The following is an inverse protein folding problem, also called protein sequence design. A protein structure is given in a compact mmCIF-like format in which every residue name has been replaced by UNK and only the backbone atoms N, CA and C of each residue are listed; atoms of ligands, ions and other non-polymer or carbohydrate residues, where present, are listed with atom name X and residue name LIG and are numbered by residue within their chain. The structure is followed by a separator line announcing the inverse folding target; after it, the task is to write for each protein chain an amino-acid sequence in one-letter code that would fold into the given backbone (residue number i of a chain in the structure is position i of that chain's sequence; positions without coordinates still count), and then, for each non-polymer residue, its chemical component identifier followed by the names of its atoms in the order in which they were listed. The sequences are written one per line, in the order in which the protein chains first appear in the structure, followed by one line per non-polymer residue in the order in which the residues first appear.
data_IF_084252710599
#
_entry.id   IF_084252710599
#
_cell.length_a   1.000
_cell.length_b   1.000
_cell.length_c   1.000
_cell.angle_alpha   90.00
_cell.angle_beta   90.00
_cell.angle_gamma   90.00
#
_symmetry.space_group_name_H-M   'P 1'
#
loop_
_entity.id
_entity.type
_entity.pdbx_description
1 polymer ?
#
# COMPACT_ATOMS: atom_id res chain seq x y z
N UNK A 1 -53.70 65.02 -38.99
CA UNK A 1 -53.34 64.52 -37.61
C UNK A 1 -53.73 63.13 -37.02
N UNK A 2 -53.11 62.52 -36.86
CA UNK A 2 -52.90 60.54 -37.28
C UNK A 2 -51.57 60.41 -36.49
N UNK A 3 -51.47 60.36 -34.86
CA UNK A 3 -50.73 59.54 -33.90
C UNK A 3 -50.52 57.98 -34.43
N UNK A 4 -49.46 57.40 -34.85
CA UNK A 4 -49.02 56.21 -34.30
C UNK A 4 -48.57 55.70 -33.43
N UNK A 5 -49.03 55.21 -32.52
CA UNK A 5 -48.24 54.38 -31.27
C UNK A 5 -47.69 53.02 -31.41
N UNK A 6 -46.61 52.70 -32.23
CA UNK A 6 -46.58 51.49 -32.45
C UNK A 6 -45.51 50.87 -30.60
N UNK A 7 -46.00 49.87 -29.91
CA UNK A 7 -46.07 49.30 -29.11
C UNK A 7 -45.42 48.25 -28.95
N UNK A 8 -43.89 48.21 -29.15
CA UNK A 8 -42.99 47.08 -29.01
C UNK A 8 -42.99 46.45 -27.65
N UNK A 9 -43.93 45.37 -27.57
CA UNK A 9 -43.55 44.18 -26.36
C UNK A 9 -42.22 43.22 -26.49
N UNK A 10 -41.72 43.97 -25.46
CA UNK A 10 -40.15 42.96 -25.03
C UNK A 10 -40.58 41.91 -24.09
N UNK A 11 -40.45 40.82 -24.51
CA UNK A 11 -40.56 39.51 -23.91
C UNK A 11 -39.33 39.38 -22.90
N UNK A 12 -39.29 39.03 -21.43
CA UNK A 12 -38.70 39.17 -20.70
C UNK A 12 -37.71 37.29 -20.61
N UNK A 13 -36.52 37.42 -21.35
CA UNK A 13 -35.76 36.22 -21.56
C UNK A 13 -35.34 35.73 -20.19
N UNK A 14 -36.16 34.27 -19.64
CA UNK A 14 -35.80 33.54 -18.61
C UNK A 14 -34.02 33.17 -18.64
N UNK A 15 -33.84 33.84 -17.67
CA UNK A 15 -32.12 33.20 -17.41
C UNK A 15 -32.14 31.95 -16.80
N UNK A 16 -32.24 30.77 -17.53
CA UNK A 16 -31.54 29.60 -16.90
C UNK A 16 -30.36 30.05 -15.86
N UNK A 17 -30.77 29.17 -14.64
CA UNK A 17 -29.50 29.16 -13.80
C UNK A 17 -28.62 27.88 -14.14
N UNK A 18 -26.88 28.78 -13.92
CA UNK A 18 -25.79 28.21 -14.74
C UNK A 18 -25.72 26.87 -12.97
N UNK A 19 -26.31 26.08 -12.37
CA UNK A 19 -25.81 24.85 -11.81
C UNK A 19 -25.81 23.60 -11.84
N UNK A 20 -25.71 23.43 -13.20
CA UNK A 20 -25.76 22.12 -13.50
C UNK A 20 -24.33 21.43 -14.27
N UNK A 21 -23.17 22.45 -13.93
CA UNK A 21 -21.83 21.78 -14.33
C UNK A 21 -21.21 21.21 -13.28
N UNK A 22 -21.95 21.49 -12.07
CA UNK A 22 -20.62 20.77 -11.32
C UNK A 22 -20.56 19.28 -10.20
N UNK A 23 -21.91 18.37 -10.85
CA UNK A 23 -22.05 17.65 -10.49
C UNK A 23 -21.65 16.36 -11.10
N UNK A 24 -20.94 16.87 -12.59
CA UNK A 24 -20.34 15.17 -13.08
C UNK A 24 -18.77 14.99 -12.74
N UNK A 25 -17.95 16.05 -12.24
CA UNK A 25 -16.63 15.69 -11.33
C UNK A 25 -16.60 14.60 -10.48
N UNK A 26 -17.62 14.34 -9.41
CA UNK A 26 -17.63 13.55 -8.70
C UNK A 26 -17.89 11.73 -9.12
N UNK A 27 -17.92 11.88 -10.08
CA UNK A 27 -18.48 10.22 -10.62
C UNK A 27 -16.79 9.76 -11.07
N UNK A 28 -15.38 10.00 -10.96
CA UNK A 28 -14.50 9.11 -11.53
C UNK A 28 -13.97 8.48 -10.16
N UNK A 29 -13.85 8.98 -9.12
CA UNK A 29 -13.15 8.83 -7.53
C UNK A 29 -13.80 7.42 -7.07
N UNK A 30 -12.81 6.49 -7.27
CA UNK A 30 -12.66 5.57 -6.29
C UNK A 30 -13.22 5.61 -4.61
N UNK A 31 -14.26 5.24 -4.57
CA UNK A 31 -14.71 5.30 -3.23
C UNK A 31 -14.25 4.80 -2.09
N UNK A 32 -14.14 4.74 -0.64
CA UNK A 32 -13.39 3.56 -0.24
C UNK A 32 -13.80 2.58 0.16
N UNK A 33 -15.17 2.55 -0.35
CA UNK A 33 -16.19 0.96 -0.49
C UNK A 33 -15.17 0.35 -1.04
N UNK A 34 -15.25 0.76 -2.50
CA UNK A 34 -14.90 -0.06 -3.36
C UNK A 34 -13.24 -0.34 -3.51
N UNK A 35 -12.61 0.52 -3.22
CA UNK A 35 -11.43 0.08 -2.37
C UNK A 35 -10.87 -0.64 -1.89
N UNK A 36 -11.89 -0.88 -0.71
CA UNK A 36 -11.79 -2.02 0.46
C UNK A 36 -11.98 -3.45 -0.64
N UNK A 37 -13.44 -3.23 -1.21
CA UNK A 37 -13.63 -4.54 -2.41
C UNK A 37 -13.19 -5.04 -2.85
N UNK A 38 -11.80 -4.24 -3.71
CA UNK A 38 -11.17 -4.34 -4.80
C UNK A 38 -9.70 -5.18 -4.11
N UNK A 39 -9.72 -4.38 -2.98
CA UNK A 39 -8.53 -5.42 -1.97
C UNK A 39 -8.99 -6.44 -1.64
N UNK A 40 -9.61 -7.02 -1.08
CA UNK A 40 -10.51 -8.37 -0.68
C UNK A 40 -10.50 -9.48 -1.83
N UNK A 41 -10.94 -8.91 -2.95
CA UNK A 41 -11.54 -9.46 -4.10
C UNK A 41 -9.60 -10.18 -4.69
N UNK A 42 -8.83 -8.90 -4.33
CA UNK A 42 -7.34 -9.35 -5.17
C UNK A 42 -6.67 -10.31 -3.86
N UNK A 43 -6.61 -9.98 -2.56
CA UNK A 43 -6.46 -10.93 -1.10
C UNK A 43 -6.92 -12.23 -1.26
N UNK A 44 -8.29 -12.75 -1.49
CA UNK A 44 -8.82 -14.00 -1.76
C UNK A 44 -8.21 -14.76 -3.51
N UNK A 45 -7.85 -13.95 -4.13
CA UNK A 45 -7.17 -15.00 -5.20
C UNK A 45 -5.31 -15.21 -4.99
N UNK A 46 -4.53 -13.90 -4.31
CA UNK A 46 -3.11 -13.93 -3.04
C UNK A 46 -3.40 -15.16 -2.88
N UNK A 47 -4.11 -14.92 -1.77
CA UNK A 47 -4.28 -16.19 -0.60
C UNK A 47 -4.66 -17.73 -1.21
N UNK A 48 -4.82 -17.89 -2.51
CA UNK A 48 -4.41 -19.32 -2.90
C UNK A 48 -3.93 -19.50 -3.78
N UNK A 49 -2.68 -17.99 -3.95
CA UNK A 49 -1.50 -18.38 -5.47
C UNK A 49 0.12 -18.68 -3.84
N UNK A 50 -0.70 -17.84 -3.39
CA UNK A 50 1.04 -17.88 -2.65
C UNK A 50 1.00 -18.53 -1.39
N UNK A 51 2.16 -19.38 -1.37
CA UNK A 51 2.44 -20.23 0.32
C UNK A 51 2.17 -19.17 1.26
N UNK A 52 1.08 -19.75 2.42
CA UNK A 52 1.40 -18.41 3.22
C UNK A 52 1.54 -19.43 4.85
N UNK A 53 2.30 -18.61 5.73
CA UNK A 53 2.49 -19.42 7.17
C UNK A 53 1.51 -18.98 7.80
N UNK A 54 0.68 -20.59 8.75
CA UNK A 54 -0.28 -20.29 9.25
C UNK A 54 0.24 -20.92 10.97
N UNK A 55 1.66 -20.80 11.16
CA UNK A 55 1.65 -21.14 12.51
C UNK A 55 1.25 -19.66 13.57
N UNK A 56 0.25 -20.35 14.62
CA UNK A 56 -0.61 -19.04 15.11
C UNK A 56 0.50 -18.18 15.91
N UNK A 57 1.83 -18.26 16.77
CA UNK A 57 2.38 -17.56 17.00
C UNK A 57 3.06 -16.25 15.72
N UNK A 58 3.72 -16.66 14.94
CA UNK A 58 3.62 -16.26 13.87
C UNK A 58 2.90 -15.15 13.52
N UNK A 59 1.68 -15.35 12.77
CA UNK A 59 0.62 -14.77 12.46
C UNK A 59 -0.15 -13.49 13.36
N UNK A 60 0.17 -13.81 14.97
CA UNK A 60 -0.64 -13.33 15.45
C UNK A 60 0.29 -12.24 16.28
N UNK A 61 1.88 -12.38 15.98
CA UNK A 61 2.89 -11.48 16.21
C UNK A 61 2.35 -10.36 15.37
N UNK A 62 2.22 -10.56 14.03
CA UNK A 62 2.65 -9.60 12.86
C UNK A 62 1.52 -8.92 12.88
N UNK A 63 0.18 -9.53 12.73
CA UNK A 63 -1.01 -8.83 12.91
C UNK A 63 -0.74 -7.91 14.38
N UNK A 64 -0.20 -8.48 15.74
CA UNK A 64 -0.72 -7.53 16.42
C UNK A 64 0.54 -5.98 16.20
N UNK A 65 1.59 -6.43 16.09
CA UNK A 65 2.55 -5.28 15.54
C UNK A 65 2.36 -4.19 14.27
N UNK A 66 1.40 -5.17 13.70
CA UNK A 66 0.74 -4.34 12.23
C UNK A 66 -0.24 -3.29 12.75
N UNK A 67 -1.09 -4.09 13.12
CA UNK A 67 -2.67 -3.07 14.24
C UNK A 67 -2.29 -2.38 14.78
N UNK A 68 -0.84 -2.39 15.41
CA UNK A 68 -0.22 -0.92 16.64
C UNK A 68 0.16 -0.02 15.32
N UNK A 69 0.93 -0.46 14.70
CA UNK A 69 1.45 0.58 13.52
C UNK A 69 0.37 1.37 12.72
N UNK A 70 -1.25 0.53 12.47
CA UNK A 70 -2.16 1.36 11.45
C UNK A 70 -3.42 2.20 12.58
N UNK A 71 -3.14 1.71 13.37
CA UNK A 71 -3.90 2.75 14.16
C UNK A 71 -3.52 3.85 15.13
N UNK A 72 -2.08 3.97 14.85
CA UNK A 72 -1.97 5.21 15.36
C UNK A 72 -1.61 5.95 13.92
N UNK A 73 -2.20 5.90 12.97
CA UNK A 73 -2.06 6.86 11.46
C UNK A 73 -3.02 6.66 10.93
N UNK A 74 -4.12 5.23 10.95
CA UNK A 74 -5.40 5.23 10.09
C UNK A 74 -6.18 6.20 10.33
N UNK A 75 -6.90 6.95 9.69
CA UNK A 75 -7.62 7.93 9.87
C UNK A 75 -9.30 7.20 9.38
N UNK A 76 -9.04 6.44 8.18
CA UNK A 76 -10.11 5.90 7.61
C UNK A 76 -11.07 5.02 8.25
N UNK A 77 -10.53 4.50 9.22
CA UNK A 77 -11.06 3.25 10.06
C UNK A 77 -11.40 2.02 9.56
N UNK A 78 -9.86 1.77 8.32
CA UNK A 78 -10.05 0.48 7.63
C UNK A 78 -9.54 -0.62 8.60
N UNK A 79 -10.33 -1.72 8.03
CA UNK A 79 -10.04 -3.06 8.77
C UNK A 79 -8.34 -3.51 8.33
N UNK A 80 -7.47 -3.85 8.73
CA UNK A 80 -6.36 -4.05 8.82
C UNK A 80 -5.84 -5.78 8.84
N UNK A 81 -5.39 -6.52 7.48
CA UNK A 81 -5.14 -7.80 7.29
C UNK A 81 -3.78 -7.79 7.16
N UNK A 82 -2.81 -8.03 8.04
CA UNK A 82 -1.34 -8.76 8.33
C UNK A 82 -1.32 -10.34 7.80
N UNK A 83 -0.31 -10.69 6.51
CA UNK A 83 -0.53 -12.12 6.23
C UNK A 83 1.20 -11.99 6.16
N UNK A 84 1.69 -13.29 6.69
CA UNK A 84 2.78 -13.53 6.01
C UNK A 84 3.26 -14.86 4.90
N UNK A 85 3.80 -14.47 3.60
CA UNK A 85 4.06 -15.68 2.71
C UNK A 85 5.61 -15.90 3.41
N UNK A 86 5.11 -17.46 2.87
CA UNK A 86 6.43 -18.60 2.98
C UNK A 86 7.24 -18.42 2.01
N UNK A 87 7.82 -17.07 1.54
CA UNK A 87 9.06 -17.27 0.38
C UNK A 87 10.40 -16.40 0.92
N UNK A 88 11.43 -17.10 0.33
CA UNK A 88 12.72 -16.63 0.49
C UNK A 88 13.16 -14.91 0.22
N UNK A 89 12.61 -15.15 -0.88
CA UNK A 89 12.46 -13.89 -1.57
C UNK A 89 12.04 -12.27 -0.77
N UNK A 90 12.85 -11.28 -0.97
CA UNK A 90 12.49 -10.40 0.17
C UNK A 90 11.67 -9.28 -0.53
N UNK A 91 10.49 -9.55 -0.02
CA UNK A 91 9.05 -8.79 -0.48
C UNK A 91 8.65 -8.51 0.55
N UNK A 92 7.74 -6.88 0.68
CA UNK A 92 6.59 -6.49 0.85
C UNK A 92 5.79 -5.74 0.66
N UNK A 93 4.38 -6.31 0.30
CA UNK A 93 3.55 -5.45 -0.58
C UNK A 93 2.28 -5.10 0.00
N UNK A 94 1.62 -3.81 -0.35
CA UNK A 94 0.37 -3.62 0.03
C UNK A 94 -0.66 -3.88 -0.81
N UNK A 95 -2.13 -4.38 -0.52
CA UNK A 95 -3.47 -4.52 -1.65
C UNK A 95 -3.79 -2.86 -1.54
N UNK A 96 -5.37 -2.19 -2.35
CA UNK A 96 -6.13 -1.38 -1.36
C UNK A 96 -7.13 -1.92 -0.28
N UNK A 97 -7.12 -0.80 0.79
CA UNK A 97 -8.01 -0.84 1.29
C UNK A 97 -7.73 -1.75 2.62
N UNK A 98 -6.18 -1.98 3.14
CA UNK A 98 -5.80 -2.11 4.15
C UNK A 98 -5.37 -4.02 4.38
N UNK A 99 -4.83 -4.16 3.12
CA UNK A 99 -4.06 -5.75 3.40
C UNK A 99 -2.92 -5.82 2.87
N UNK A 100 -1.80 -6.41 4.03
CA UNK A 100 -0.62 -6.22 3.74
C UNK A 100 0.59 -7.30 3.77
N UNK A 101 0.89 -7.74 2.68
CA UNK A 101 1.37 -8.86 3.01
C UNK A 101 3.24 -8.73 3.10
N UNK A 102 3.64 -9.90 3.81
CA UNK A 102 5.25 -9.76 4.12
C UNK A 102 5.82 -11.13 3.81
N UNK A 103 6.82 -11.08 3.01
CA UNK A 103 7.38 -12.19 3.18
C UNK A 103 8.71 -12.90 4.03
N UNK A 104 8.32 -13.97 4.50
CA UNK A 104 9.26 -14.68 5.50
C UNK A 104 10.78 -14.41 5.12
N UNK A 105 11.60 -14.01 3.95
CA UNK A 105 12.39 -13.97 3.49
C UNK A 105 12.86 -12.25 4.03
N UNK A 106 12.21 -11.35 3.98
CA UNK A 106 12.10 -10.06 4.52
C UNK A 106 12.68 -9.96 6.04
N UNK A 107 11.48 -10.56 6.79
CA UNK A 107 11.47 -10.98 8.30
C UNK A 107 13.07 -11.33 8.65
N UNK A 108 13.22 -12.51 8.15
CA UNK A 108 14.54 -13.11 8.28
C UNK A 108 15.98 -12.48 8.43
N UNK A 109 16.06 -11.57 7.40
CA UNK A 109 17.28 -10.21 7.32
C UNK A 109 16.67 -9.01 8.46
N UNK A 110 15.74 -8.73 8.89
CA UNK A 110 15.88 -8.18 9.83
C UNK A 110 16.33 -8.58 11.22
N UNK A 111 17.15 -7.35 11.95
CA UNK A 111 17.68 -8.22 13.19
C UNK A 111 16.97 -7.24 14.42
N UNK A 112 16.11 -6.33 13.94
CA UNK A 112 15.45 -5.56 15.46
C UNK A 112 13.64 -5.76 14.62
N UNK A 113 12.98 -5.49 15.64
CA UNK A 113 11.83 -5.04 15.73
C UNK A 113 11.91 -3.82 14.39
N UNK A 114 12.14 -2.90 15.00
CA UNK A 114 11.96 -1.69 14.41
C UNK A 114 12.20 -1.52 12.60
N UNK A 115 12.83 -2.68 12.23
CA UNK A 115 13.23 -2.79 10.44
C UNK A 115 12.06 -3.18 10.36
N UNK A 116 11.20 -4.23 11.20
CA UNK A 116 9.85 -4.93 10.48
C UNK A 116 9.17 -3.73 10.35
N UNK A 117 9.03 -3.51 11.54
CA UNK A 117 7.99 -2.29 11.51
C UNK A 117 8.35 -0.88 10.86
N UNK A 118 9.56 -0.44 10.37
CA UNK A 118 9.34 0.40 9.07
C UNK A 118 9.22 -0.10 7.99
N UNK A 119 9.36 -1.16 7.60
CA UNK A 119 8.54 -2.03 6.56
C UNK A 119 6.94 -1.90 6.28
N UNK A 120 6.54 -2.43 7.23
CA UNK A 120 5.03 -2.42 7.29
C UNK A 120 4.31 -0.97 8.29
N UNK A 121 5.20 0.11 8.38
CA UNK A 121 4.70 1.34 8.13
C UNK A 121 4.67 1.93 6.85
N UNK A 122 5.80 1.60 6.15
CA UNK A 122 6.07 2.27 4.66
C UNK A 122 4.62 1.42 4.38
N UNK A 123 4.39 -0.09 3.96
CA UNK A 123 2.84 -0.61 3.63
C UNK A 123 2.19 0.44 3.82
N UNK A 124 1.63 0.36 5.14
CA UNK A 124 0.37 1.59 5.63
C UNK A 124 0.40 2.46 5.03
N UNK A 125 1.74 3.24 4.74
CA UNK A 125 1.82 4.45 4.31
C UNK A 125 1.27 4.60 2.49
N UNK A 126 1.73 3.38 1.93
CA UNK A 126 0.91 3.09 0.53
C UNK A 126 -0.48 2.86 0.41
N UNK A 127 -1.26 2.74 1.64
CA UNK A 127 -2.92 2.68 1.68
C UNK A 127 -3.22 3.57 2.34
N UNK A 128 -2.82 4.56 3.28
CA UNK A 128 -3.20 5.19 4.13
C UNK A 128 -3.23 6.67 2.97
N UNK A 129 -2.10 6.48 2.36
CA UNK A 129 -2.27 7.82 0.95
C UNK A 129 -2.79 7.01 -0.25
N UNK A 130 -3.29 5.90 -0.55
CA UNK A 130 -4.37 5.95 -1.17
C UNK A 130 -2.98 5.68 -2.50
N UNK A 131 -1.93 5.25 -2.65
CA UNK A 131 -1.26 5.22 -4.10
C UNK A 131 -1.41 4.22 -4.96
N UNK A 132 -1.80 2.89 -4.58
CA UNK A 132 -1.93 1.86 -5.82
C UNK A 132 -3.83 2.97 -6.29
N UNK A 133 -4.57 3.39 -5.57
CA UNK A 133 -5.69 3.71 -6.23
C UNK A 133 -5.63 4.94 -7.00
N UNK A 134 -4.07 5.61 -6.65
CA UNK A 134 -4.02 6.75 -7.31
C UNK A 134 -3.43 6.47 -8.83
N UNK A 135 -2.80 5.40 -8.83
CA UNK A 135 -2.07 4.58 -9.74
C UNK A 135 -3.13 4.09 -10.64
N UNK A 136 -4.00 3.52 -10.20
CA UNK A 136 -5.19 2.78 -11.16
C UNK A 136 -6.00 4.18 -11.69
N UNK A 137 -5.92 4.96 -10.89
CA UNK A 137 -6.62 6.28 -11.61
C UNK A 137 -6.13 7.17 -12.90
N UNK A 138 -4.86 6.88 -12.41
CA UNK A 138 -3.97 7.84 -13.58
C UNK A 138 -3.69 7.03 -14.42
N UNK A 139 -3.13 6.06 -14.62
CA UNK A 139 -3.14 4.62 -15.29
C UNK A 139 -4.29 4.31 -16.48
N UNK A 140 -5.30 5.22 -16.42
CA UNK A 140 -6.70 5.59 -17.31
C UNK A 140 -6.55 4.84 -18.35
N UNK A 141 -5.70 4.21 -18.74
CA UNK A 141 -5.76 3.64 -20.32
C UNK A 141 -5.89 2.01 -20.26
N UNK A 142 -7.08 1.00 -20.42
CA UNK A 142 -7.41 0.55 -20.63
C UNK A 142 -7.81 -0.99 -19.77
N UNK A 143 -6.92 -0.77 -18.60
CA UNK A 143 -6.83 -2.13 -17.79
C UNK A 143 -7.63 -2.26 -16.45
N UNK A 144 -7.75 -0.32 -15.65
CA UNK A 144 -8.39 -1.17 -15.02
C UNK A 144 -10.28 -0.63 -14.74
N UNK A 145 -10.96 -0.30 -15.76
CA UNK A 145 -12.44 -0.30 -16.33
C UNK A 145 -12.87 -1.41 -16.38
N UNK A 146 -11.45 -2.71 -16.88
CA UNK A 146 -11.60 -4.03 -17.33
C UNK A 146 -11.90 -4.62 -15.84
N UNK A 147 -11.39 -4.40 -14.77
CA UNK A 147 -11.01 -4.88 -13.56
C UNK A 147 -12.30 -4.41 -12.78
N UNK A 148 -12.25 -3.51 -12.52
CA UNK A 148 -13.61 -2.46 -11.81
C UNK A 148 -14.74 -3.12 -12.07
N UNK A 149 -15.00 -3.23 -13.24
CA UNK A 149 -16.40 -3.81 -14.41
C UNK A 149 -15.98 -5.33 -14.01
N UNK A 150 -15.20 -6.19 -13.68
CA UNK A 150 -14.56 -7.78 -14.04
C UNK A 150 -15.07 -7.59 -12.19
N UNK A 151 -14.71 -6.86 -11.34
CA UNK A 151 -14.87 -6.98 -10.05
C UNK A 151 -16.42 -6.49 -9.76
N UNK A 152 -17.37 -5.88 -9.86
CA UNK A 152 -18.35 -5.20 -9.86
C UNK A 152 -19.61 -6.30 -10.74
N UNK A 153 -19.22 -6.41 -12.01
CA UNK A 153 -20.53 -7.18 -12.54
C UNK A 153 -20.26 -8.42 -13.07
N UNK A 154 -19.23 -9.14 -12.53
CA UNK A 154 -18.72 -10.95 -12.61
C UNK A 154 -18.88 -11.30 -14.26
N UNK A 155 -18.61 -9.97 -14.88
CA UNK A 155 -18.39 -10.37 -16.78
C UNK A 155 -17.19 -11.01 -16.44
N UNK A 156 -16.43 -11.47 -15.58
CA UNK A 156 -14.66 -11.45 -15.82
C UNK A 156 -14.96 -13.39 -15.34
N UNK A 157 -16.25 -14.43 -15.09
CA UNK A 157 -16.16 -15.40 -14.89
C UNK A 157 -15.52 -16.53 -16.50
N UNK A 158 -15.26 -15.28 -17.61
CA UNK A 158 -15.26 -16.16 -18.97
C UNK A 158 -13.69 -16.06 -19.38
N UNK A 159 -13.31 -17.03 -20.03
CA UNK A 159 -12.00 -17.33 -20.43
C UNK A 159 -11.53 -15.57 -20.73
N UNK A 160 -12.05 -14.84 -21.10
CA UNK A 160 -11.35 -13.66 -21.75
C UNK A 160 -11.50 -13.17 -20.19
N UNK A 161 -12.22 -12.80 -19.44
CA UNK A 161 -12.33 -12.29 -17.76
C UNK A 161 -10.73 -12.87 -17.16
N UNK A 162 -10.26 -14.11 -17.09
CA UNK A 162 -8.88 -14.44 -16.70
C UNK A 162 -7.80 -13.27 -17.24
N UNK A 163 -7.81 -13.70 -18.66
CA UNK A 163 -6.83 -12.39 -19.36
C UNK A 163 -6.79 -10.74 -18.27
N UNK A 164 -7.60 -10.49 -17.97
CA UNK A 164 -8.30 -9.05 -17.94
C UNK A 164 -7.52 -9.11 -16.38
N UNK A 165 -7.97 -10.10 -15.46
CA UNK A 165 -7.54 -10.72 -13.98
C UNK A 165 -6.14 -10.67 -14.13
N UNK A 166 -5.32 -11.37 -15.04
CA UNK A 166 -3.88 -11.32 -15.09
C UNK A 166 -3.09 -9.93 -15.24
N UNK A 167 -3.77 -9.12 -16.13
CA UNK A 167 -3.83 -8.03 -15.90
C UNK A 167 -3.45 -6.91 -15.42
N UNK A 168 -4.43 -7.07 -14.36
CA UNK A 168 -4.89 -6.20 -13.22
C UNK A 168 -4.00 -6.68 -12.06
N UNK A 169 -3.32 -7.89 -11.76
CA UNK A 169 -2.63 -8.71 -11.30
C UNK A 169 -1.15 -7.83 -11.22
N UNK A 170 -0.47 -7.35 -12.38
CA UNK A 170 0.64 -6.87 -12.71
C UNK A 170 0.09 -5.63 -12.17
N UNK A 171 -0.82 -4.87 -12.61
CA UNK A 171 -1.14 -3.17 -12.09
C UNK A 171 -1.13 -3.52 -10.87
N UNK A 172 -1.72 -4.13 -9.85
CA UNK A 172 -1.41 -4.18 -8.19
C UNK A 172 -0.10 -4.23 -8.13
N UNK A 173 0.93 -4.96 -9.22
CA UNK A 173 2.45 -4.81 -8.44
C UNK A 173 3.24 -3.57 -9.61
N UNK A 174 2.54 -2.68 -10.14
CA UNK A 174 3.46 -1.68 -10.13
C UNK A 174 3.70 -1.31 -9.63
N UNK A 175 4.71 -0.55 -10.42
CA UNK A 175 6.29 0.27 -9.98
C UNK A 175 5.74 1.29 -9.33
N UNK A 176 5.85 1.93 -7.92
CA UNK A 176 5.31 3.36 -7.64
C UNK A 176 6.50 4.36 -7.86
N UNK A 177 5.91 5.44 -7.93
CA UNK A 177 6.65 6.98 -8.81
C UNK A 177 8.05 6.92 -7.41
N UNK A 178 8.89 7.97 -7.73
CA UNK A 178 9.23 8.57 -6.63
C UNK A 178 9.13 9.33 -5.43
N UNK A 179 8.12 9.62 -6.31
CA UNK A 179 7.47 10.68 -4.88
C UNK A 179 6.62 10.03 -3.85
N UNK A 180 5.75 8.80 -4.69
CA UNK A 180 4.93 7.35 -4.11
C UNK A 180 5.87 7.28 -3.04
N UNK A 181 7.20 6.59 -3.10
CA UNK A 181 7.88 6.21 -1.99
C UNK A 181 8.56 7.03 -0.93
N UNK A 182 8.76 8.60 -1.53
CA UNK A 182 9.31 9.64 -0.53
C UNK A 182 8.02 9.89 0.42
N UNK A 183 6.50 9.71 0.02
CA UNK A 183 5.44 10.02 0.55
C UNK A 183 5.55 8.63 1.94
N UNK A 184 5.42 7.68 1.47
CA UNK A 184 5.24 6.35 2.20
C UNK A 184 6.60 6.09 3.12
N UNK A 185 7.76 6.96 2.88
CA UNK A 185 8.80 6.66 3.64
C UNK A 185 8.53 8.01 4.77
N UNK A 186 7.79 8.76 4.22
CA UNK A 186 7.72 9.58 5.39
C UNK A 186 6.52 9.33 6.45
N UNK A 187 5.45 8.66 5.72
CA UNK A 187 4.44 8.27 6.64
C UNK A 187 5.26 7.11 7.71
N UNK A 188 5.48 6.38 7.18
CA UNK A 188 6.37 5.43 7.91
C UNK A 188 6.95 5.76 9.16
N UNK A 189 7.89 6.92 8.82
CA UNK A 189 8.57 7.56 10.28
C UNK A 189 7.41 8.18 10.70
N UNK A 190 6.44 8.50 10.48
CA UNK A 190 5.70 9.20 11.58
C UNK A 190 4.62 7.93 11.97
N UNK A 191 4.28 6.94 11.63
CA UNK A 191 3.64 5.73 11.82
C UNK A 191 4.36 4.69 13.26
N UNK A 192 5.84 4.99 12.20
CA UNK A 192 6.26 4.21 13.64
C UNK A 192 6.56 5.15 14.96
N UNK A 193 7.36 6.45 14.94
CA UNK A 193 7.09 7.41 16.41
C UNK A 193 6.04 7.27 16.84
N UNK A 194 4.64 7.57 16.22
CA UNK A 194 3.16 7.65 17.04
C UNK A 194 3.01 5.94 17.53
N UNK A 195 3.62 4.67 16.79
CA UNK A 195 3.15 3.89 17.87
C UNK A 195 4.41 3.44 18.91
N UNK A 196 5.13 4.59 19.01
CA UNK A 196 6.40 4.45 20.00
C UNK A 196 7.42 3.04 20.01
N UNK A 197 7.95 3.08 18.41
CA UNK A 197 8.81 2.52 17.77
C UNK A 197 9.81 3.48 17.17
N UNK A 198 11.15 3.25 17.01
CA UNK A 198 12.31 3.94 16.68
C UNK A 198 12.34 3.98 15.38
N UNK A 199 11.75 5.14 14.38
CA UNK A 199 11.88 5.55 13.18
C UNK A 199 13.20 4.90 12.51
N UNK A 200 14.72 4.76 13.03
CA UNK A 200 16.17 4.72 12.34
C UNK A 200 15.81 3.21 11.95
N UNK A 201 14.77 2.53 12.23
CA UNK A 201 14.56 1.06 11.41
C UNK A 201 14.42 0.92 9.97
N UNK A 202 13.85 1.98 9.76
CA UNK A 202 13.48 2.37 8.57
C UNK A 202 14.84 2.74 7.54
N UNK A 203 15.80 3.82 7.42
CA UNK A 203 17.22 3.54 7.21
C UNK A 203 17.83 2.20 7.35
N UNK A 204 17.95 1.81 8.38
CA UNK A 204 18.56 0.13 8.77
C UNK A 204 18.42 -0.62 7.70
N UNK A 205 16.62 -0.94 7.68
CA UNK A 205 16.25 -2.07 6.89
C UNK A 205 16.55 -1.63 5.51
N UNK A 206 16.70 -0.55 4.49
CA UNK A 206 17.62 -0.07 3.15
C UNK A 206 18.89 0.07 3.19
N UNK A 207 19.63 -0.08 4.26
CA UNK A 207 20.94 -0.60 4.20
C UNK A 207 21.27 -1.95 4.18
N UNK A 208 20.50 -2.87 4.94
CA UNK A 208 20.35 -4.05 4.58
C UNK A 208 20.23 -4.44 3.50
N UNK A 209 18.92 -3.99 2.50
CA UNK A 209 18.14 -4.68 1.18
C UNK A 209 19.52 -3.92 0.51
N UNK A 210 20.08 -3.08 -0.02
CA UNK A 210 21.12 -2.38 -0.52
C UNK A 210 22.38 -3.31 -0.54
N UNK A 211 22.72 -3.79 0.67
CA UNK A 211 23.90 -4.50 1.08
C UNK A 211 23.53 -6.12 -0.06
N UNK A 212 22.10 -6.55 0.72
CA UNK A 212 21.70 -7.71 -0.35
C UNK A 212 21.76 -7.89 -1.89
N UNK A 213 21.38 -6.31 -2.22
CA UNK A 213 21.06 -6.53 -3.83
C UNK A 213 23.00 -6.71 -4.27
N UNK A 214 23.83 -6.32 -3.62
CA UNK A 214 24.91 -6.24 -3.94
C UNK A 214 25.80 -8.03 -4.03
N UNK A 215 25.38 -8.44 -2.74
CA UNK A 215 25.65 -9.99 -2.91
C UNK A 215 25.32 -10.62 -3.52
N UNK A 216 23.50 -10.62 -3.61
CA UNK A 216 22.42 -11.88 -3.96
C UNK A 216 21.45 -10.99 -4.71
N UNK A 217 21.57 -10.24 -5.82
CA UNK A 217 20.62 -9.59 -6.64
C UNK A 217 19.26 -10.12 -6.24
N UNK A 218 18.72 -11.28 -7.06
CA UNK A 218 17.69 -12.26 -6.80
C UNK A 218 16.99 -12.01 -6.06
N UNK A 219 17.51 -12.27 -4.68
CA UNK A 219 16.90 -11.97 -3.61
C UNK A 219 16.03 -10.81 -2.97
N UNK A 220 16.21 -10.00 -3.40
CA UNK A 220 15.60 -8.36 -3.56
C UNK A 220 15.34 -8.26 -4.83
N UNK A 221 15.04 -8.29 -5.79
CA UNK A 221 14.96 -8.48 -7.26
C UNK A 221 13.04 -7.71 -7.54
N UNK A 222 11.99 -8.44 -6.79
CA UNK A 222 10.99 -8.63 -6.46
C UNK A 222 10.54 -7.15 -5.90
N UNK A 223 11.38 -6.99 -4.45
CA UNK A 223 11.37 -5.39 -3.57
C UNK A 223 11.68 -4.20 -4.09
N UNK A 224 12.76 -4.77 -5.25
CA UNK A 224 12.63 -3.25 -6.07
C UNK A 224 12.38 -3.16 -7.16
N UNK A 225 11.33 -4.23 -7.86
CA UNK A 225 10.74 -4.03 -8.81
C UNK A 225 9.29 -3.24 -8.64
N UNK A 226 8.76 -3.11 -7.32
CA UNK A 226 7.99 -2.57 -7.37
C UNK A 226 8.18 -0.93 -6.09
N UNK A 227 9.20 -1.09 -5.52
CA UNK A 227 10.13 -0.40 -4.67
C UNK A 227 11.13 0.38 -4.76
N UNK A 228 11.66 1.26 -5.96
CA UNK A 228 12.71 1.57 -6.29
C UNK A 228 13.48 2.32 -5.28
N UNK A 229 14.72 1.78 -4.37
CA UNK A 229 15.12 1.93 -3.77
C UNK A 229 16.93 2.81 -4.32
N UNK A 230 16.95 3.63 -3.73
CA UNK A 230 18.20 4.73 -4.49
C UNK A 230 18.94 5.00 -2.70
N UNK A 231 19.91 5.07 -3.07
CA UNK A 231 20.90 5.59 -2.20
C UNK A 231 20.88 7.24 -0.93
N UNK A 232 19.69 7.66 -2.23
CA UNK A 232 19.15 9.31 -1.42
C UNK A 232 18.36 8.64 -0.93
N UNK A 233 17.12 7.80 -0.86
CA UNK A 233 16.28 7.34 0.18
C UNK A 233 16.88 7.24 1.50
N UNK A 234 17.64 6.97 1.85
CA UNK A 234 18.20 6.62 3.11
C UNK A 234 18.53 8.08 3.79
N UNK A 235 19.50 8.88 3.24
CA UNK A 235 19.70 10.29 3.69
C UNK A 235 18.18 11.50 3.62
N UNK A 236 17.31 11.21 2.91
CA UNK A 236 15.52 11.72 2.79
C UNK A 236 15.28 10.85 3.72
N UNK A 237 15.02 9.60 3.94
CA UNK A 237 14.62 9.05 5.47
C UNK A 237 15.15 9.89 6.93
N UNK A 238 16.59 9.82 6.72
CA UNK A 238 17.10 10.23 8.15
C UNK A 238 16.79 12.01 7.93
N UNK A 239 16.62 13.20 7.41
CA UNK A 239 16.51 13.93 7.49
C UNK A 239 14.91 14.02 7.64
N UNK A 240 13.96 13.14 6.95
CA UNK A 240 12.50 13.36 7.79
C UNK A 240 12.45 13.42 9.56
N UNK A 241 13.46 12.32 9.91
CA UNK A 241 13.48 11.64 11.18
C UNK A 241 14.00 12.45 11.41
N UNK A 242 15.31 13.49 11.18
CA UNK A 242 15.38 14.66 11.96
C UNK A 242 14.65 16.34 12.33
N UNK A 243 13.45 16.28 11.58
CA UNK A 243 12.56 17.08 11.86
C UNK A 243 11.48 16.83 13.15
N UNK A 244 11.81 15.93 13.74
CA UNK A 244 11.33 15.44 15.14
C UNK A 244 11.78 16.20 16.11
N UNK A 245 11.38 16.69 17.46
CA UNK A 245 12.26 16.90 18.26
C UNK A 245 12.59 15.69 19.07
N UNK A 246 13.96 15.54 19.97
CA UNK A 246 15.03 14.78 20.39
C UNK A 246 13.10 13.99 21.88
N UNK A 247 12.78 15.02 22.36
CA UNK A 247 11.51 14.42 23.18
C UNK A 247 10.55 13.82 22.73
N UNK A 248 10.36 13.63 21.15
CA UNK A 248 9.29 12.70 20.76
C UNK A 248 10.12 11.46 20.31
N UNK A 249 11.66 11.34 19.86
CA UNK A 249 12.01 10.39 19.56
C UNK A 249 12.77 9.36 20.87
N UNK A 250 12.62 9.98 21.99
CA UNK A 250 13.41 9.84 23.41
C UNK A 250 12.55 8.28 23.81
N UNK A 251 13.06 7.15 24.20
CA UNK A 251 12.08 6.17 24.68
C UNK A 251 11.37 5.17 23.99
N UNK A 252 11.23 5.77 22.41
CA UNK A 252 11.37 4.56 21.24
C UNK A 252 11.49 3.66 21.01
N UNK A 253 11.36 2.32 21.35
CA UNK A 253 11.59 1.12 21.41
C UNK A 253 11.97 0.48 19.65
N UNK A 254 13.22 -0.18 20.06
CA UNK A 254 14.20 -0.53 19.16
C UNK A 254 13.50 -1.75 18.84
N UNK A 255 13.98 -2.39 19.68
CA UNK A 255 13.68 -3.89 19.57
C UNK A 255 13.13 -4.48 20.94
N UNK A 256 12.75 -5.50 21.17
CA UNK A 256 11.35 -6.40 22.11
C UNK A 256 11.90 -7.98 22.14
N UNK A 257 11.67 -8.80 23.80
CA UNK A 257 11.95 -9.94 23.84
C UNK A 257 10.52 -10.52 22.92
N UNK A 258 9.70 -10.13 22.58
CA UNK A 258 8.63 -10.70 21.95
C UNK A 258 9.21 -11.04 20.61
N UNK A 259 9.41 -9.44 19.74
CA UNK A 259 10.15 -9.86 18.54
C UNK A 259 10.93 -11.06 18.49
N UNK A 260 12.41 -11.07 19.62
CA UNK A 260 12.91 -12.18 19.23
C UNK A 260 12.70 -13.52 19.47
N UNK A 261 11.60 -13.72 20.26
CA UNK A 261 10.76 -14.75 20.65
C UNK A 261 9.94 -15.18 19.12
N UNK A 262 9.24 -14.49 18.50
CA UNK A 262 8.92 -14.74 17.46
C UNK A 262 9.79 -14.81 16.39
N UNK A 263 10.93 -13.85 15.76
CA UNK A 263 11.98 -14.57 15.03
C UNK A 263 12.30 -15.51 15.31
N UNK A 264 12.58 -16.15 16.44
CA UNK A 264 13.17 -17.11 16.42
C UNK A 264 12.37 -18.56 16.07
N UNK A 265 11.09 -18.59 16.65
CA UNK A 265 10.05 -19.33 15.88
C UNK A 265 9.93 -19.67 14.34
N UNK A 266 9.72 -17.74 14.02
CA UNK A 266 9.33 -18.01 12.53
C UNK A 266 10.88 -19.02 11.79
N UNK A 267 12.50 -19.07 11.94
CA UNK A 267 13.43 -19.57 11.38
C UNK A 267 13.66 -21.31 12.16
N UNK A 268 12.58 -21.27 13.30
CA UNK A 268 12.81 -22.83 13.50
C UNK A 268 11.70 -23.51 12.74
N UNK A 269 10.55 -22.36 11.80
CA UNK A 269 9.46 -23.49 10.66
C UNK A 269 10.28 -24.10 9.92
N UNK A 270 10.13 -25.14 8.79
CA UNK A 270 10.99 -25.69 7.84
C UNK A 270 11.01 -24.55 6.89
N UNK A 271 11.71 -25.29 5.93
CA UNK A 271 12.14 -24.00 4.87
C UNK A 271 11.15 -24.22 3.98
N UNK A 272 11.19 -22.69 3.18
CA UNK A 272 10.22 -22.23 2.32
C UNK A 272 10.43 -23.29 1.11
N UNK A 273 8.89 -23.34 0.30
CA UNK A 273 8.61 -24.03 -0.56
C UNK A 273 9.83 -23.25 -1.65
N UNK A 274 10.02 -23.92 -2.60
CA UNK A 274 11.17 -23.90 -3.52
C UNK A 274 9.86 -23.00 -4.69
N UNK A 275 10.20 -21.82 -5.36
CA UNK A 275 9.06 -20.83 -6.39
C UNK A 275 8.70 -22.26 -6.89
N UNK A 276 7.13 -22.09 -7.54
CA UNK A 276 6.87 -23.17 -8.35
C UNK A 276 6.77 -22.51 -10.26
N UNK A 277 7.60 -23.10 -10.25
CA UNK A 277 7.85 -22.89 -11.84
C UNK A 277 6.95 -22.98 -12.78
N UNK A 278 6.79 -22.25 -12.88
CA UNK A 278 5.52 -22.02 -14.08
C UNK A 278 5.82 -22.15 -15.64
#
# INVERSE_FOLDING_TARGET
MTRDLSQTTRSPARRLPAYLGLAFLAACAVSQQQEVELGAGAAAQIDTMLPLIHDAAVVSYISSLGNQLARATDTRNLEWHFTVVDSKEVNAFALPGGWIYVNRGLIERAQTMSQVAGVLGHEIGHVTLRHSVQQMQQGQEVGLGAVLLCTLTKVCQSSTGQGVVNLAGSALFARFSRSDEAQADAEGVKTTIKAGIDPNGIPEMFRILLAERKSNPSAVDAFFASHPLEEDRIAATQAEIGRYSPSQLRGLSKDTPAFRTFRSRLLALPPSPAPKTQ
#
